data_IF_124536318212
#
_entry.id   IF_124536318212
#
_cell.length_a   1.000
_cell.length_b   1.000
_cell.length_c   1.000
_cell.angle_alpha   90.00
_cell.angle_beta   90.00
_cell.angle_gamma   90.00
#
_symmetry.space_group_name_H-M   'P 1'
#
loop_
_entity.id
_entity.type
_entity.pdbx_description
1 polymer ?
#
# COMPACT_ATOMS: atom_id res chain seq x y z
N UNK A 1 -49.41 -22.61 -24.13
CA UNK A 1 -49.04 -22.78 -22.03
C UNK A 1 -47.87 -21.76 -22.62
N UNK A 2 -47.33 -21.05 -22.46
CA UNK A 2 -47.02 -20.08 -21.85
C UNK A 2 -46.42 -20.50 -20.15
N UNK A 3 -44.81 -20.07 -20.13
CA UNK A 3 -44.49 -19.08 -18.93
C UNK A 3 -43.09 -19.61 -19.53
N UNK A 4 -41.90 -18.86 -19.93
CA UNK A 4 -41.57 -17.57 -19.05
C UNK A 4 -40.48 -17.79 -18.00
N UNK A 5 -39.33 -17.18 -18.20
CA UNK A 5 -38.67 -16.59 -17.19
C UNK A 5 -37.44 -17.36 -16.03
N UNK A 6 -36.17 -17.26 -16.40
CA UNK A 6 -35.85 -15.87 -15.81
C UNK A 6 -34.46 -16.24 -16.35
N UNK A 7 -33.57 -15.68 -17.19
CA UNK A 7 -32.38 -14.84 -17.04
C UNK A 7 -31.25 -15.25 -15.88
N UNK A 8 -30.11 -15.18 -15.86
CA UNK A 8 -29.31 -14.78 -15.65
C UNK A 8 -29.47 -14.37 -14.21
N UNK A 9 -28.43 -14.43 -13.23
CA UNK A 9 -27.54 -14.02 -12.12
C UNK A 9 -26.78 -14.89 -11.26
N UNK A 10 -25.18 -14.73 -11.71
CA UNK A 10 -24.25 -14.28 -10.98
C UNK A 10 -24.53 -14.41 -9.35
N UNK A 11 -23.62 -15.29 -8.44
CA UNK A 11 -22.06 -14.89 -8.80
C UNK A 11 -21.49 -15.56 -8.44
N UNK A 12 -20.45 -16.75 -8.97
CA UNK A 12 -18.80 -16.27 -8.61
C UNK A 12 -18.83 -15.52 -7.45
N UNK A 13 -19.57 -16.28 -6.68
CA UNK A 13 -18.55 -16.21 -4.80
C UNK A 13 -16.96 -17.33 -4.64
N UNK A 14 -16.09 -16.35 -5.60
CA UNK A 14 -14.70 -16.22 -5.32
C UNK A 14 -15.20 -14.96 -4.23
N UNK A 15 -15.39 -15.86 -3.32
CA UNK A 15 -14.73 -14.55 -2.26
C UNK A 15 -13.48 -14.87 -1.95
N UNK A 16 -12.96 -14.02 -2.39
CA UNK A 16 -11.38 -13.54 -2.50
C UNK A 16 -11.58 -12.72 -1.11
N UNK A 17 -11.45 -13.19 0.22
CA UNK A 17 -11.17 -12.52 1.05
C UNK A 17 -9.78 -12.49 1.06
N UNK A 18 -9.14 -11.37 0.43
CA UNK A 18 -7.77 -10.89 0.77
C UNK A 18 -8.27 -10.15 2.43
N UNK A 19 -8.36 -11.33 3.07
CA UNK A 19 -7.02 -10.79 3.95
C UNK A 19 -5.81 -10.16 3.73
N UNK A 20 -5.21 -9.30 4.55
CA UNK A 20 -3.89 -8.47 4.31
C UNK A 20 -3.38 -10.03 3.83
N UNK A 21 -3.23 -10.07 2.85
CA UNK A 21 -2.14 -11.32 2.35
C UNK A 21 -0.67 -11.23 2.46
N UNK A 22 -0.29 -11.58 3.45
CA UNK A 22 1.04 -12.25 4.05
C UNK A 22 1.98 -12.37 2.35
N UNK A 23 3.31 -11.23 2.23
CA UNK A 23 3.65 -11.23 1.22
C UNK A 23 3.71 -12.37 0.39
N UNK A 24 4.16 -13.62 1.09
CA UNK A 24 4.58 -15.04 0.47
C UNK A 24 2.92 -15.30 -0.39
N UNK A 25 1.93 -15.74 -0.06
CA UNK A 25 0.79 -15.10 -0.37
C UNK A 25 0.28 -14.51 -1.11
N UNK A 26 0.59 -13.43 -1.16
CA UNK A 26 0.32 -12.29 -2.69
C UNK A 26 1.35 -12.64 -3.45
N UNK A 27 2.37 -12.76 -4.02
CA UNK A 27 3.33 -13.36 -5.04
C UNK A 27 3.14 -14.66 -5.45
N UNK A 28 2.09 -15.31 -4.58
CA UNK A 28 1.90 -17.15 -4.99
C UNK A 28 0.44 -16.77 -6.61
N UNK A 29 0.10 -15.70 -6.61
CA UNK A 29 -0.56 -15.31 -7.50
C UNK A 29 0.12 -14.83 -8.89
N UNK A 30 0.15 -15.63 -9.60
CA UNK A 30 1.16 -15.70 -11.19
C UNK A 30 0.75 -14.45 -11.53
N UNK A 31 -0.17 -13.36 -11.25
CA UNK A 31 -0.21 -11.70 -12.33
C UNK A 31 0.56 -11.18 -11.39
N UNK A 32 0.18 -10.95 -10.02
CA UNK A 32 0.95 -10.70 -8.70
C UNK A 32 2.47 -10.66 -9.32
N UNK A 33 2.95 -11.73 -9.79
CA UNK A 33 4.06 -11.95 -9.98
C UNK A 33 4.66 -11.69 -11.16
N UNK A 34 3.95 -11.69 -12.08
CA UNK A 34 4.28 -11.33 -13.41
C UNK A 34 4.62 -9.35 -13.46
N UNK A 35 3.20 -8.49 -12.82
CA UNK A 35 3.00 -7.61 -12.57
C UNK A 35 4.65 -6.61 -12.01
N UNK A 36 4.75 -7.39 -11.00
CA UNK A 36 6.40 -7.12 -10.42
C UNK A 36 7.25 -7.37 -11.21
N UNK A 37 7.19 -7.85 -12.12
CA UNK A 37 8.78 -8.17 -12.98
C UNK A 37 8.80 -7.51 -14.25
N UNK A 38 6.97 -6.98 -14.00
CA UNK A 38 7.00 -5.47 -15.23
C UNK A 38 7.30 -4.22 -14.68
N UNK A 39 7.19 -3.79 -13.55
CA UNK A 39 6.96 -3.18 -13.08
C UNK A 39 8.69 -2.74 -12.92
N UNK A 40 9.32 -3.97 -12.05
CA UNK A 40 10.97 -3.46 -11.54
C UNK A 40 11.54 -3.68 -13.19
N UNK A 41 11.49 -4.61 -14.50
CA UNK A 41 11.74 -4.22 -15.66
C UNK A 41 11.79 -2.62 -16.65
N UNK A 42 10.46 -2.14 -15.95
CA UNK A 42 10.56 -0.75 -16.00
C UNK A 42 11.16 0.38 -15.19
N UNK A 43 11.88 0.01 -14.52
CA UNK A 43 12.17 1.08 -13.53
C UNK A 43 11.08 1.91 -12.46
N UNK A 44 10.03 1.14 -12.26
CA UNK A 44 9.32 1.98 -11.76
C UNK A 44 9.80 1.91 -10.24
N UNK A 45 9.93 0.62 -9.56
CA UNK A 45 10.13 0.43 -8.38
C UNK A 45 11.10 1.58 -7.83
N UNK A 46 12.59 1.80 -8.45
CA UNK A 46 13.41 2.22 -8.50
C UNK A 46 12.90 3.92 -8.56
N UNK A 47 12.20 4.22 -9.56
CA UNK A 47 11.66 5.50 -9.21
C UNK A 47 10.67 6.09 -7.87
N UNK A 48 9.72 5.04 -7.63
CA UNK A 48 9.32 5.21 -6.17
C UNK A 48 10.13 5.36 -5.18
N UNK A 49 11.64 4.78 -5.27
CA UNK A 49 12.35 4.68 -4.32
C UNK A 49 13.34 5.78 -4.56
N UNK A 50 13.27 6.83 -5.68
CA UNK A 50 14.23 8.30 -5.04
C UNK A 50 13.23 8.92 -5.37
N UNK A 51 11.75 8.90 -5.78
CA UNK A 51 10.86 10.38 -5.38
C UNK A 51 10.62 10.34 -3.66
N UNK A 52 10.52 8.85 -3.18
CA UNK A 52 10.09 8.82 -1.92
C UNK A 52 11.53 9.39 -1.32
N UNK A 53 12.66 9.18 -1.36
CA UNK A 53 14.27 10.21 -0.74
C UNK A 53 14.05 11.13 -1.22
N UNK A 54 13.31 11.60 -2.17
CA UNK A 54 13.43 13.35 -2.50
C UNK A 54 12.72 13.69 -1.90
N UNK A 55 11.26 13.14 -1.84
CA UNK A 55 10.23 14.50 -1.18
C UNK A 55 10.79 14.13 0.62
N UNK A 56 11.51 13.55 1.05
CA UNK A 56 11.58 13.95 2.56
C UNK A 56 12.81 15.00 2.14
N UNK A 57 13.56 14.94 1.31
CA UNK A 57 14.60 15.96 1.21
C UNK A 57 14.39 17.40 0.99
N UNK A 58 13.28 17.57 0.08
CA UNK A 58 13.11 18.39 -0.87
C UNK A 58 11.58 19.29 0.01
N UNK A 59 11.13 18.57 1.23
CA UNK A 59 10.57 19.92 2.51
C UNK A 59 10.76 20.09 2.86
N UNK A 60 10.73 22.10 2.42
CA UNK A 60 11.41 22.64 3.25
C UNK A 60 10.82 22.59 4.95
N UNK A 61 12.08 22.67 5.72
CA UNK A 61 11.49 22.68 7.43
C UNK A 61 10.42 23.90 7.53
N UNK A 62 9.35 23.81 7.54
CA UNK A 62 8.02 24.48 7.66
C UNK A 62 8.43 25.47 8.81
N UNK A 63 9.67 25.31 9.71
CA UNK A 63 10.62 26.10 10.42
C UNK A 63 11.92 25.03 10.87
N UNK A 64 12.76 25.64 10.81
CA UNK A 64 14.18 24.89 11.36
C UNK A 64 14.34 25.04 13.03
N UNK A 65 12.78 25.51 13.53
CA UNK A 65 13.17 25.76 14.97
C UNK A 65 11.77 24.97 15.57
N UNK A 66 11.58 24.15 14.83
CA UNK A 66 10.49 22.99 14.88
C UNK A 66 10.42 21.90 14.96
N UNK A 67 12.00 21.21 14.01
CA UNK A 67 12.07 20.34 13.84
C UNK A 67 14.24 19.97 13.24
N UNK A 68 15.22 20.60 13.93
CA UNK A 68 16.55 20.39 13.91
C UNK A 68 16.76 19.45 13.40
N UNK A 69 16.22 18.20 13.77
CA UNK A 69 16.64 16.78 13.49
C UNK A 69 16.09 16.48 11.85
N UNK A 70 15.06 17.18 11.09
CA UNK A 70 15.03 16.58 9.57
C UNK A 70 15.98 16.49 8.80
N UNK A 71 16.57 16.63 9.07
CA UNK A 71 18.30 16.51 7.71
C UNK A 71 18.28 15.08 8.47
N UNK A 72 18.39 14.72 9.70
CA UNK A 72 18.66 13.33 10.13
C UNK A 72 18.01 12.12 9.59
N UNK A 73 16.47 12.78 9.97
CA UNK A 73 15.58 11.94 9.89
C UNK A 73 15.63 11.13 8.49
N UNK A 74 15.47 12.41 7.43
CA UNK A 74 15.68 12.09 6.22
C UNK A 74 16.50 11.30 5.31
N UNK A 75 17.69 11.19 5.57
CA UNK A 75 18.76 10.52 6.05
C UNK A 75 18.55 9.21 6.64
N UNK A 76 17.92 9.36 7.21
CA UNK A 76 17.90 7.80 8.03
C UNK A 76 16.52 7.13 7.61
N UNK A 77 15.28 7.91 6.84
CA UNK A 77 14.66 7.37 6.25
C UNK A 77 15.11 6.98 4.53
N UNK A 78 16.03 7.39 3.70
CA UNK A 78 16.44 7.01 2.70
C UNK A 78 17.26 6.37 3.06
N UNK A 79 18.10 6.19 3.95
CA UNK A 79 19.09 4.41 4.65
C UNK A 79 18.01 3.35 5.20
N UNK A 80 17.40 3.69 5.65
CA UNK A 80 16.17 2.54 5.75
C UNK A 80 15.61 2.17 4.52
N UNK A 81 14.64 2.98 3.23
CA UNK A 81 14.17 2.95 2.39
C UNK A 81 15.13 1.68 1.35
N UNK A 82 16.76 2.10 1.56
CA UNK A 82 17.50 1.49 0.35
C UNK A 82 17.90 -0.31 1.16
N UNK A 83 17.29 -0.57 2.26
CA UNK A 83 17.28 -1.89 2.50
C UNK A 83 16.27 -2.47 2.12
N UNK A 84 15.27 -2.26 1.84
CA UNK A 84 13.66 -2.81 1.15
C UNK A 84 14.31 -3.54 0.28
N UNK A 85 14.02 -4.73 0.05
CA UNK A 85 13.98 -5.00 -1.14
C UNK A 85 12.62 -4.63 -2.37
N UNK A 86 12.99 -4.83 -3.70
CA UNK A 86 11.61 -4.64 -4.32
C UNK A 86 10.59 -5.33 -4.18
N UNK A 87 10.28 -6.59 -4.00
CA UNK A 87 9.16 -7.19 -3.80
C UNK A 87 8.67 -6.45 -2.31
N UNK A 88 9.38 -6.03 -1.40
CA UNK A 88 8.46 -5.59 -0.13
C UNK A 88 7.83 -3.95 -1.10
N UNK A 89 8.83 -3.35 -1.25
CA UNK A 89 8.27 -2.21 -1.66
C UNK A 89 7.24 -2.06 -2.62
N UNK A 90 7.10 -2.95 -3.61
CA UNK A 90 5.88 -3.40 -4.53
C UNK A 90 4.40 -3.80 -3.94
N UNK A 91 4.77 -4.88 -3.38
CA UNK A 91 3.57 -5.61 -1.89
C UNK A 91 3.03 -4.64 -1.43
N UNK A 92 3.91 -3.53 -0.86
CA UNK A 92 3.46 -3.03 0.14
C UNK A 92 2.16 -1.72 -0.58
N UNK A 93 3.04 -1.21 -1.56
CA UNK A 93 2.64 -0.10 -2.66
C UNK A 93 1.21 -0.20 -3.56
N UNK A 94 1.14 -2.23 -3.54
CA UNK A 94 0.05 -2.57 -4.26
C UNK A 94 -1.48 -2.41 -3.07
N UNK A 95 -0.82 -3.90 -2.30
CA UNK A 95 -1.60 -3.67 -1.20
C UNK A 95 -2.24 -2.57 -0.25
N UNK A 96 -1.52 -1.33 -0.17
CA UNK A 96 -1.78 -0.15 0.11
C UNK A 96 -2.97 0.66 -0.77
N UNK A 97 -2.61 0.58 -1.83
CA UNK A 97 -3.72 0.90 -2.99
C UNK A 97 -4.91 0.41 -3.04
N UNK A 98 -5.01 -1.29 -3.31
CA UNK A 98 -6.33 -1.78 -3.15
C UNK A 98 -7.08 -1.97 -1.98
N UNK A 99 -6.34 -1.65 -0.72
CA UNK A 99 -7.53 -1.55 0.45
C UNK A 99 -7.88 0.21 0.37
N UNK A 100 -6.54 1.12 -0.22
CA UNK A 100 -7.79 2.54 -0.31
C UNK A 100 -8.63 2.55 -1.29
N UNK A 101 -8.57 1.33 -2.23
CA UNK A 101 -9.62 1.66 -3.32
C UNK A 101 -10.98 0.76 -2.67
N UNK A 102 -10.70 -0.21 -1.88
CA UNK A 102 -12.06 -0.56 -1.19
C UNK A 102 -12.55 -0.09 -0.47
N UNK A 103 -11.75 0.82 0.41
CA UNK A 103 -12.58 2.12 1.40
C UNK A 103 -13.44 3.25 0.75
N UNK A 104 -12.29 3.54 -0.37
CA UNK A 104 -13.06 4.47 -1.10
C UNK A 104 -15.04 3.39 -1.88
N UNK A 105 -14.63 2.57 -2.01
CA UNK A 105 -16.16 1.95 -2.36
C UNK A 105 -16.68 1.23 -1.43
N UNK A 106 -16.56 1.27 -0.66
CA UNK A 106 -17.48 1.22 0.92
C UNK A 106 -18.12 2.54 1.21
N UNK A 107 -17.09 3.13 1.53
CA UNK A 107 -17.87 5.11 1.80
C UNK A 107 -18.68 5.47 0.48
N UNK A 108 -18.48 5.08 -0.61
CA UNK A 108 -19.22 5.93 -1.93
C UNK A 108 -20.66 4.72 -1.92
N UNK A 109 -20.49 3.68 -1.53
CA UNK A 109 -22.03 2.54 -1.10
C UNK A 109 -22.56 2.79 0.20
N UNK A 110 -21.91 3.64 0.74
CA UNK A 110 -22.53 3.93 2.81
C UNK A 110 -22.43 2.83 3.62
N UNK A 111 -21.92 1.73 2.80
CA UNK A 111 -21.27 0.77 3.88
C UNK A 111 -20.13 0.99 4.97
N UNK A 112 -21.04 1.94 6.18
CA UNK A 112 -20.34 2.17 7.07
C UNK A 112 -18.98 0.90 8.24
N UNK A 113 -19.54 -0.46 7.95
CA UNK A 113 -19.06 -1.64 9.13
C UNK A 113 -17.82 -1.67 7.88
N UNK A 114 -18.28 -2.01 6.73
CA UNK A 114 -16.79 -2.21 5.81
C UNK A 114 -15.79 -1.25 5.61
N UNK A 115 -16.58 0.00 5.86
CA UNK A 115 -15.47 1.10 5.44
C UNK A 115 -14.24 0.88 6.72
N UNK A 116 -14.75 0.78 7.97
CA UNK A 116 -14.53 0.70 9.53
C UNK A 116 -13.49 -0.64 9.81
N UNK A 117 -14.06 -1.45 8.78
CA UNK A 117 -13.15 -2.88 9.33
C UNK A 117 -11.84 -2.71 8.18
N UNK A 118 -12.07 -1.57 7.12
CA UNK A 118 -10.78 -1.97 6.26
C UNK A 118 -9.86 -0.56 6.84
N UNK A 119 -10.54 0.28 7.13
CA UNK A 119 -9.56 1.23 8.31
C UNK A 119 -9.08 0.79 9.40
N UNK A 120 -9.03 0.17 9.66
CA UNK A 120 -8.32 -1.27 11.01
C UNK A 120 -7.89 -1.70 10.40
N UNK A 121 -7.98 -2.37 9.54
CA UNK A 121 -7.18 -3.26 8.31
C UNK A 121 -5.96 -2.59 7.98
N UNK A 122 -5.86 -1.33 7.32
CA UNK A 122 -5.15 -0.53 7.04
C UNK A 122 -4.08 0.22 8.22
N UNK A 123 -4.33 0.26 8.89
CA UNK A 123 -3.89 0.90 10.19
C UNK A 123 -3.16 -0.44 11.03
N UNK A 124 -3.71 -1.58 11.05
CA UNK A 124 -2.37 -2.98 11.55
C UNK A 124 -1.72 -3.48 10.39
N UNK A 125 -1.53 -3.20 8.88
CA UNK A 125 -0.61 -3.47 8.08
C UNK A 125 0.49 -2.31 8.69
N UNK A 126 0.80 -1.92 9.29
CA UNK A 126 1.75 -0.70 9.72
C UNK A 126 3.00 -0.44 8.29
N UNK A 127 2.61 0.19 7.52
CA UNK A 127 2.97 0.47 6.00
C UNK A 127 4.64 0.92 6.49
N UNK A 128 5.23 0.80 5.60
CA UNK A 128 6.86 1.29 5.60
C UNK A 128 6.90 2.71 6.04
N UNK A 129 6.44 3.81 6.30
CA UNK A 129 5.77 5.03 6.41
C UNK A 129 5.93 4.97 7.75
N UNK A 130 5.30 4.13 8.42
CA UNK A 130 4.88 3.93 9.98
C UNK A 130 5.69 3.25 10.49
N UNK A 131 6.66 1.96 10.37
CA UNK A 131 8.11 1.39 10.41
C UNK A 131 9.40 2.32 10.32
N UNK A 132 9.37 3.07 8.97
CA UNK A 132 10.20 4.20 9.34
C UNK A 132 10.14 5.65 10.29
N UNK A 133 9.24 5.99 10.58
CA UNK A 133 8.88 6.87 11.82
C UNK A 133 9.52 6.34 12.97
N UNK A 134 9.35 4.63 12.96
CA UNK A 134 9.73 4.10 14.62
C UNK A 134 11.10 4.05 14.48
N UNK A 135 11.92 3.66 13.10
CA UNK A 135 13.15 3.66 13.42
C UNK A 135 13.98 4.60 13.44
N UNK A 136 13.42 5.79 12.99
CA UNK A 136 14.00 7.28 12.46
C UNK A 136 13.96 8.52 13.45
N UNK A 137 12.78 7.88 14.22
CA UNK A 137 12.70 9.17 15.35
C UNK A 137 13.78 8.89 16.08
N UNK A 138 14.35 9.84 15.99
CA UNK A 138 15.38 10.14 17.03
C UNK A 138 15.04 11.04 18.28
N UNK A 139 14.93 10.54 19.37
CA UNK A 139 14.62 11.15 20.42
C UNK A 139 15.45 12.16 20.82
#
# INVERSE_FOLDING_TARGET
MNKNILSLLVLLTSAFTLNASDMETFYSDVENERKFLLSQQKGMIKEVREQASALCNSQPAKSPENNPNQKIDCQCFSSQLNKLSDREIYYESVSAYLIFQKMVAAKRDEDVKEYMRLKEEKNNMQGFAERLQSVCKTS
#
